data_IF_000661638518
#
_entry.id   IF_000661638518
#
_cell.length_a   1.000
_cell.length_b   1.000
_cell.length_c   1.000
_cell.angle_alpha   90.00
_cell.angle_beta   90.00
_cell.angle_gamma   90.00
#
_symmetry.space_group_name_H-M   'P 1'
#
loop_
_entity.id
_entity.type
_entity.pdbx_description
1 polymer ?
#
# COMPACT_ATOMS: atom_id res chain seq x y z
N UNK A 1 0.45 -11.08 -33.68
CA UNK A 1 0.98 -10.11 -32.42
C UNK A 1 0.40 -8.78 -32.79
N UNK A 2 0.93 -8.25 -33.76
CA UNK A 2 1.16 -6.94 -33.99
C UNK A 2 -0.11 -6.41 -35.27
N UNK A 3 -1.01 -7.66 -35.88
CA UNK A 3 -1.88 -7.74 -36.44
C UNK A 3 -3.24 -7.72 -35.76
N UNK A 4 -3.26 -8.79 -34.49
CA UNK A 4 -4.54 -8.56 -33.43
C UNK A 4 -4.18 -7.66 -32.71
N UNK A 5 -3.19 -6.79 -32.79
CA UNK A 5 -3.57 -5.80 -31.97
C UNK A 5 -3.96 -4.60 -32.15
N UNK A 6 -3.77 -4.52 -33.87
CA UNK A 6 -4.46 -3.81 -34.56
C UNK A 6 -5.96 -3.57 -34.73
N UNK A 7 -6.51 -5.01 -34.49
CA UNK A 7 -7.86 -5.74 -35.15
C UNK A 7 -8.83 -5.54 -33.76
N UNK A 8 -8.01 -5.93 -32.32
CA UNK A 8 -8.54 -5.75 -30.81
C UNK A 8 -7.92 -4.74 -29.99
N UNK A 9 -7.64 -3.60 -30.67
CA UNK A 9 -6.78 -2.59 -29.77
C UNK A 9 -6.98 -2.68 -28.04
N UNK A 10 -8.45 -3.18 -27.36
CA UNK A 10 -9.58 -2.73 -26.30
C UNK A 10 -8.51 -4.04 -25.55
N UNK A 11 -8.40 -5.54 -26.09
CA UNK A 11 -7.57 -6.05 -24.88
C UNK A 11 -6.40 -6.20 -25.12
N UNK A 12 -5.27 -5.16 -25.42
CA UNK A 12 -3.88 -4.97 -25.29
C UNK A 12 -3.98 -3.97 -24.33
N UNK A 13 -4.54 -3.40 -23.69
CA UNK A 13 -5.09 -2.11 -22.65
C UNK A 13 -5.14 -2.34 -21.25
N UNK A 14 -4.78 -2.38 -20.31
CA UNK A 14 -4.95 -2.46 -19.21
C UNK A 14 -6.20 -1.90 -18.74
N UNK A 15 -7.04 -2.85 -18.19
CA UNK A 15 -8.58 -2.58 -17.57
C UNK A 15 -8.40 -3.00 -16.34
N UNK A 16 -9.29 -1.82 -15.41
CA UNK A 16 -9.39 -2.02 -14.07
C UNK A 16 -10.77 -1.05 -13.57
N UNK A 17 -11.38 -2.30 -12.73
CA UNK A 17 -12.82 -1.75 -12.14
C UNK A 17 -11.81 -0.97 -10.80
N UNK A 18 -12.06 0.19 -10.75
CA UNK A 18 -11.67 0.97 -9.86
C UNK A 18 -12.45 0.72 -8.40
N UNK A 19 -13.86 0.69 -8.90
CA UNK A 19 -14.60 0.90 -7.30
C UNK A 19 -14.42 -0.89 -6.51
N UNK A 20 -14.31 -1.80 -7.58
CA UNK A 20 -14.13 -3.30 -7.07
C UNK A 20 -13.01 -3.61 -5.91
N UNK A 21 -11.55 -2.71 -7.02
CA UNK A 21 -9.96 -2.29 -6.07
C UNK A 21 -10.21 -1.95 -5.10
N UNK A 22 -10.95 -0.61 -4.73
CA UNK A 22 -11.27 0.19 -3.57
C UNK A 22 -11.83 -0.65 -2.88
N UNK A 23 -13.35 -1.14 -2.90
CA UNK A 23 -13.77 -1.99 -2.09
C UNK A 23 -12.70 -3.43 -1.48
N UNK A 24 -12.12 -3.48 -2.37
CA UNK A 24 -11.56 -4.75 -2.14
C UNK A 24 -9.73 -4.48 -0.82
N UNK A 25 -9.28 -3.27 -1.46
CA UNK A 25 -8.48 -2.93 -0.37
C UNK A 25 -8.52 -2.27 0.89
N UNK A 26 -9.71 -1.48 0.93
CA UNK A 26 -10.68 -1.13 2.19
C UNK A 26 -10.62 -2.22 3.22
N UNK A 27 -11.19 -3.27 2.58
CA UNK A 27 -11.44 -4.30 3.30
C UNK A 27 -9.99 -5.60 3.70
N UNK A 28 -9.15 -5.83 2.71
CA UNK A 28 -8.47 -6.38 2.93
C UNK A 28 -6.89 -6.04 3.67
N UNK A 29 -6.52 -4.59 2.97
CA UNK A 29 -5.60 -4.37 3.80
C UNK A 29 -5.49 -4.11 5.44
N UNK A 30 -6.64 -3.91 5.69
CA UNK A 30 -7.01 -3.45 7.85
C UNK A 30 -6.62 -5.33 8.22
N UNK A 31 -7.36 -6.09 7.44
CA UNK A 31 -7.15 -7.27 7.60
C UNK A 31 -6.11 -7.96 7.74
N UNK A 32 -4.96 -7.53 6.70
CA UNK A 32 -3.98 -8.64 6.61
C UNK A 32 -2.81 -7.60 8.02
N UNK A 33 -3.33 -6.31 7.84
CA UNK A 33 -2.50 -5.34 8.52
C UNK A 33 -3.04 -6.13 9.96
N UNK A 34 -4.20 -6.30 10.52
CA UNK A 34 -4.42 -7.28 11.80
C UNK A 34 -3.19 -8.58 11.91
N UNK A 35 -3.73 -9.03 10.78
CA UNK A 35 -2.98 -10.74 10.67
C UNK A 35 -1.65 -11.05 11.22
N UNK A 36 -0.92 -10.02 10.44
CA UNK A 36 0.77 -9.59 10.51
C UNK A 36 1.29 -9.51 11.54
N UNK A 37 0.26 -8.38 12.51
CA UNK A 37 0.55 -7.95 13.78
C UNK A 37 0.74 -9.06 15.11
N UNK A 38 -0.93 -9.57 15.19
CA UNK A 38 -1.02 -10.69 16.03
C UNK A 38 -0.04 -11.91 15.82
N UNK A 39 0.47 -12.43 14.14
CA UNK A 39 1.40 -13.56 14.57
C UNK A 39 2.78 -12.89 15.11
N UNK A 40 3.09 -11.40 15.20
CA UNK A 40 4.03 -10.97 15.60
C UNK A 40 4.06 -10.32 16.89
N UNK A 41 3.14 -10.98 17.31
CA UNK A 41 2.63 -10.70 19.17
C UNK A 41 2.75 -8.95 19.20
N UNK A 42 2.53 -8.36 17.77
CA UNK A 42 2.61 -6.51 18.38
C UNK A 42 1.13 -6.21 18.08
N UNK A 43 1.49 -4.56 18.99
CA UNK A 43 0.09 -4.29 18.34
C UNK A 43 -0.06 -2.97 17.70
N UNK A 44 -1.04 -2.41 17.19
CA UNK A 44 -0.80 -1.26 16.47
C UNK A 44 -0.09 0.20 17.02
N UNK A 45 -0.69 0.66 18.58
CA UNK A 45 0.34 0.83 19.51
C UNK A 45 1.72 1.27 19.30
N UNK A 46 2.27 -0.07 18.84
CA UNK A 46 3.52 -0.73 18.92
C UNK A 46 4.26 0.50 17.44
N UNK A 47 3.26 0.10 16.76
CA UNK A 47 4.04 0.53 15.03
C UNK A 47 4.33 2.11 15.16
N UNK A 48 5.58 2.26 14.67
CA UNK A 48 5.49 3.85 14.41
C UNK A 48 5.31 4.01 13.01
N UNK A 49 5.05 3.54 11.66
CA UNK A 49 4.67 3.76 10.37
C UNK A 49 4.04 2.48 10.08
N UNK A 50 2.84 3.04 9.02
CA UNK A 50 1.85 1.75 8.18
C UNK A 50 1.69 2.67 6.91
N UNK A 51 3.05 2.14 6.20
CA UNK A 51 3.57 2.35 4.46
C UNK A 51 2.44 1.18 3.81
N UNK A 52 1.58 2.13 3.04
CA UNK A 52 1.13 1.41 2.06
C UNK A 52 1.11 1.38 1.05
N UNK A 53 1.07 0.62 -0.43
CA UNK A 53 0.97 0.94 -1.54
C UNK A 53 0.29 2.04 -2.05
N UNK A 54 1.32 2.31 -2.46
CA UNK A 54 0.40 4.23 -2.91
C UNK A 54 -0.55 4.03 -4.13
N UNK A 55 -1.35 3.60 -3.82
CA UNK A 55 -2.54 3.69 -5.24
C UNK A 55 -3.09 5.22 -5.30
N UNK A 56 -3.58 5.52 -4.15
CA UNK A 56 -4.44 6.85 -4.03
C UNK A 56 -4.83 6.97 -2.64
N UNK A 57 -4.91 8.49 -2.74
CA UNK A 57 -5.08 8.78 -0.94
C UNK A 57 -6.78 8.11 -0.39
N UNK A 58 -7.44 8.33 -1.02
CA UNK A 58 -8.55 7.42 -0.21
C UNK A 58 -8.66 6.49 0.07
N UNK A 59 -7.79 5.64 -0.47
CA UNK A 59 -7.58 4.13 0.12
C UNK A 59 -6.74 4.21 1.71
N UNK A 60 -6.04 5.03 1.22
CA UNK A 60 -4.75 5.46 2.49
C UNK A 60 -5.70 5.75 3.81
N UNK A 61 -6.59 7.03 3.30
CA UNK A 61 -7.66 7.54 4.40
C UNK A 61 -8.71 6.56 4.89
N UNK A 62 -8.91 5.50 4.47
CA UNK A 62 -10.11 4.67 4.52
C UNK A 62 -9.80 3.75 5.35
N UNK A 63 -8.41 3.23 4.84
CA UNK A 63 -7.88 1.89 6.10
C UNK A 63 -7.07 2.59 6.97
N UNK A 64 -6.59 4.17 7.55
CA UNK A 64 -6.26 4.63 8.72
C UNK A 64 -7.61 4.81 9.49
N UNK A 65 -8.91 5.16 9.01
CA UNK A 65 -10.30 5.38 9.99
C UNK A 65 -10.35 3.61 10.06
N UNK A 66 -10.80 2.47 9.43
CA UNK A 66 -11.06 1.17 9.85
C UNK A 66 -10.01 0.69 11.05
N UNK A 67 -8.88 1.45 11.12
CA UNK A 67 -7.93 0.56 11.86
C UNK A 67 -7.91 1.58 12.95
N UNK A 68 -8.78 2.52 12.79
CA UNK A 68 -8.49 3.71 14.01
C UNK A 68 -6.91 4.28 14.67
N UNK A 69 -5.96 4.14 13.37
CA UNK A 69 -4.74 4.96 13.71
C UNK A 69 -4.65 6.37 12.95
N UNK A 70 -4.21 7.28 13.54
CA UNK A 70 -3.82 8.47 13.16
C UNK A 70 -3.14 8.48 11.72
N UNK A 71 -3.78 9.58 10.89
CA UNK A 71 -3.46 9.37 9.47
C UNK A 71 -1.94 9.92 9.25
N UNK A 72 -1.36 10.47 10.23
CA UNK A 72 0.23 10.67 10.36
C UNK A 72 1.04 9.65 10.40
N UNK A 73 0.63 8.27 10.75
CA UNK A 73 1.08 7.28 10.85
C UNK A 73 1.61 6.62 9.31
N UNK A 74 0.68 7.36 8.19
CA UNK A 74 0.43 6.55 6.87
C UNK A 74 1.09 7.71 5.86
N UNK A 75 2.40 7.48 6.34
CA UNK A 75 3.66 8.71 5.16
C UNK A 75 2.53 8.52 3.60
N UNK A 76 2.53 9.52 2.93
CA UNK A 76 2.22 9.32 1.23
C UNK A 76 3.06 10.37 0.52
N UNK A 77 3.41 9.79 -0.47
CA UNK A 77 4.06 10.22 -1.82
C UNK A 77 3.55 10.69 -2.97
N UNK A 78 2.05 10.11 -2.85
CA UNK A 78 1.62 9.84 -4.09
C UNK A 78 1.42 10.87 -4.93
N UNK A 79 0.86 12.02 -4.21
CA UNK A 79 0.97 13.05 -5.12
C UNK A 79 1.65 14.10 -5.74
N UNK A 80 2.93 13.63 -5.27
CA UNK A 80 4.46 13.66 -6.31
C UNK A 80 4.89 12.57 -7.43
N UNK A 81 4.61 11.72 -7.09
CA UNK A 81 4.92 10.46 -7.94
C UNK A 81 4.39 9.50 -8.66
N UNK A 82 2.40 9.99 -8.49
CA UNK A 82 1.67 9.15 -8.67
C UNK A 82 1.75 7.19 -8.46
N UNK A 83 0.86 6.80 -8.60
CA UNK A 83 1.22 5.31 -8.89
C UNK A 83 2.17 4.23 -9.55
N UNK A 84 3.62 4.14 -8.63
CA UNK A 84 4.38 3.59 -9.42
C UNK A 84 4.53 1.95 -9.18
N UNK A 85 3.30 1.57 -9.13
CA UNK A 85 3.34 -0.32 -9.22
C UNK A 85 3.74 -0.82 -7.90
N UNK A 86 4.81 -1.68 -7.64
CA UNK A 86 5.25 -2.11 -7.23
C UNK A 86 6.75 -1.68 -6.54
N UNK A 87 7.09 0.25 -7.11
CA UNK A 87 8.16 0.61 -6.84
C UNK A 87 7.88 1.71 -5.90
N UNK A 88 6.13 1.47 -5.39
CA UNK A 88 5.69 2.77 -5.05
C UNK A 88 6.01 2.47 -3.19
N UNK A 89 6.13 1.27 -2.83
CA UNK A 89 6.86 1.50 -1.38
C UNK A 89 8.18 1.88 -1.09
N UNK A 90 9.27 0.99 -2.01
CA UNK A 90 10.22 1.34 -1.91
C UNK A 90 11.14 2.85 -2.19
N UNK A 91 10.07 3.34 -3.11
CA UNK A 91 10.22 5.10 -3.41
C UNK A 91 9.99 5.93 -2.49
N UNK A 92 8.93 5.49 -1.42
CA UNK A 92 8.45 6.03 -0.33
C UNK A 92 9.46 5.74 1.00
N UNK A 93 9.92 4.43 1.03
CA UNK A 93 10.84 3.98 2.26
C UNK A 93 12.47 5.37 1.80
N UNK A 94 12.56 5.03 0.85
CA UNK A 94 13.92 5.73 0.27
C UNK A 94 13.33 7.81 1.04
N UNK A 95 13.19 8.01 0.27
CA UNK A 95 12.51 9.30 0.73
C UNK A 95 12.14 9.54 2.40
N UNK A 96 11.11 8.59 2.75
CA UNK A 96 11.55 8.80 4.26
C UNK A 96 12.87 8.38 5.06
N UNK A 97 13.78 7.80 4.44
CA UNK A 97 15.38 7.45 4.88
C UNK A 97 16.03 8.85 4.92
N UNK A 98 15.73 9.40 3.47
CA UNK A 98 16.62 10.70 3.11
C UNK A 98 16.46 11.83 3.62
N UNK A 99 14.85 11.60 4.27
CA UNK A 99 14.57 13.05 5.41
C UNK A 99 14.57 12.88 6.29
N UNK A 100 15.08 11.66 6.61
CA UNK A 100 15.20 11.37 8.27
C UNK A 100 14.26 10.79 9.18
N UNK A 101 13.30 10.95 8.48
CA UNK A 101 12.14 10.39 9.38
C UNK A 101 11.69 8.66 9.70
N UNK A 102 13.03 8.09 9.16
CA UNK A 102 13.39 6.64 9.08
C UNK A 102 14.05 6.36 10.76
N UNK A 103 13.90 6.01 11.23
CA UNK A 103 14.96 5.92 12.82
C UNK A 103 15.16 4.46 13.18
N UNK A 104 16.56 4.18 13.85
CA UNK A 104 16.87 2.89 14.20
C UNK A 104 15.43 2.17 15.08
N UNK A 105 15.40 0.93 15.40
CA UNK A 105 14.86 0.58 16.12
C UNK A 105 13.24 0.80 15.65
N UNK A 106 12.63 1.43 14.88
CA UNK A 106 11.30 1.92 15.05
C UNK A 106 11.01 0.88 14.15
N UNK A 107 9.32 0.01 14.15
CA UNK A 107 8.49 -0.70 14.00
C UNK A 107 7.98 -0.47 12.48
N UNK A 108 7.61 -1.25 11.74
CA UNK A 108 7.51 -0.48 10.46
C UNK A 108 6.40 -1.40 9.76
N UNK A 109 5.19 -1.40 9.67
CA UNK A 109 4.05 -2.38 8.75
C UNK A 109 4.21 -1.69 7.10
N UNK A 110 4.43 -2.38 6.23
CA UNK A 110 4.17 -2.66 4.84
C UNK A 110 3.21 -3.74 4.40
N UNK A 111 2.39 -2.66 3.76
CA UNK A 111 1.15 -3.30 3.29
C UNK A 111 1.10 -3.36 1.54
N UNK A 112 1.25 -4.55 0.90
CA UNK A 112 0.96 -3.95 -0.93
C UNK A 112 -0.44 -4.62 -1.25
N UNK A 113 -1.14 -4.27 -2.04
CA UNK A 113 -2.54 -5.02 -2.76
C UNK A 113 -2.14 -5.03 -4.22
N UNK A 114 -2.56 -5.44 -5.79
CA UNK A 114 -2.49 -5.24 -6.93
C UNK A 114 -3.16 -6.62 -7.72
N UNK A 115 -3.08 -6.16 -8.82
CA UNK A 115 -3.61 -7.46 -9.91
C UNK A 115 -3.71 -8.88 -9.52
N UNK A 116 -4.27 -9.42 -9.50
CA UNK A 116 -4.66 -11.19 -9.32
C UNK A 116 -6.31 -11.12 -8.43
N UNK A 117 -6.64 -10.81 -7.64
CA UNK A 117 -6.84 -9.72 -6.99
C UNK A 117 -5.70 -10.10 -5.76
N UNK A 118 -4.70 -9.51 -5.09
CA UNK A 118 -3.50 -10.50 -4.41
C UNK A 118 -3.12 -8.92 -3.77
N UNK A 119 -2.73 -9.82 -2.26
CA UNK A 119 -2.53 -8.86 -1.11
C UNK A 119 -1.32 -9.34 -0.49
N UNK A 120 -1.01 -8.43 0.26
CA UNK A 120 -0.08 -9.11 1.59
C UNK A 120 0.72 -8.34 2.60
N UNK A 121 1.17 -8.14 3.66
CA UNK A 121 1.89 -7.06 4.25
C UNK A 121 3.07 -7.97 5.41
N UNK A 122 3.68 -7.24 6.10
CA UNK A 122 5.05 -7.63 6.66
C UNK A 122 5.03 -6.45 7.47
N UNK A 123 6.04 -6.84 8.64
CA UNK A 123 6.75 -6.09 9.87
C UNK A 123 8.07 -5.99 9.69
N UNK A 124 8.42 -5.04 9.54
CA UNK A 124 9.85 -4.67 10.17
C UNK A 124 10.57 -4.03 11.17
N UNK A 125 11.52 -3.82 11.94
CA UNK A 125 12.51 -2.83 12.49
C UNK A 125 13.51 -2.56 11.27
N UNK A 126 13.38 -0.70 11.45
CA UNK A 126 14.23 -0.24 11.07
C UNK A 126 15.84 -0.37 11.23
#
# INVERSE_FOLDING_TARGET
>A
EKENQKQHPEEYKMQMDGQAVFKFAVRQVPAVIKEVLEKNNLSLEEIDWIILHQANRRIVEAVSRYLNVPLEKFPMNMQEYGNTSSASIPILLDEMNRNQRLKKGQKIVLAGFGAGLTWGASVLEW
#
